data_IF_113854379354
#
_entry.id   IF_113854379354
#
_cell.length_a   1.000
_cell.length_b   1.000
_cell.length_c   1.000
_cell.angle_alpha   90.00
_cell.angle_beta   90.00
_cell.angle_gamma   90.00
#
_symmetry.space_group_name_H-M   'P 1'
#
loop_
_entity.id
_entity.type
_entity.pdbx_description
1 polymer ?
#
# COMPACT_ATOMS: atom_id res chain seq x y z
N UNK A 1 -26.09 -16.55 -48.68
CA UNK A 1 -27.57 -15.52 -48.39
C UNK A 1 -27.30 -15.51 -46.34
N UNK A 2 -27.93 -16.78 -45.88
CA UNK A 2 -27.71 -16.60 -44.35
C UNK A 2 -26.80 -16.37 -43.79
N UNK A 3 -25.46 -16.83 -44.42
CA UNK A 3 -24.07 -16.30 -43.90
C UNK A 3 -24.35 -14.73 -44.33
N UNK A 4 -24.12 -13.53 -45.18
CA UNK A 4 -24.84 -12.36 -45.48
C UNK A 4 -24.95 -11.54 -44.47
N UNK A 5 -26.16 -12.13 -44.12
CA UNK A 5 -26.94 -11.44 -42.87
C UNK A 5 -26.91 -11.28 -41.63
N UNK A 6 -25.97 -12.50 -40.93
CA UNK A 6 -25.32 -12.83 -39.91
C UNK A 6 -24.35 -12.02 -39.59
N UNK A 7 -23.17 -11.82 -40.57
CA UNK A 7 -22.12 -11.05 -41.26
C UNK A 7 -22.42 -9.60 -40.84
N UNK A 8 -23.44 -9.05 -41.24
CA UNK A 8 -24.17 -7.93 -41.36
C UNK A 8 -24.45 -7.83 -39.92
N UNK A 9 -25.48 -8.09 -39.43
CA UNK A 9 -26.04 -8.01 -38.09
C UNK A 9 -24.80 -8.05 -36.89
N UNK A 10 -23.63 -8.87 -37.34
CA UNK A 10 -22.53 -8.58 -36.70
C UNK A 10 -21.12 -7.32 -37.04
N UNK A 11 -21.60 -6.90 -37.64
CA UNK A 11 -20.82 -5.15 -38.14
C UNK A 11 -21.53 -4.72 -37.80
N UNK A 12 -22.95 -5.04 -37.97
CA UNK A 12 -23.28 -3.48 -37.00
C UNK A 12 -23.90 -3.68 -35.70
N UNK A 13 -23.90 -4.62 -35.21
CA UNK A 13 -23.37 -4.68 -33.73
C UNK A 13 -22.13 -4.20 -33.13
N UNK A 14 -20.95 -4.57 -33.68
CA UNK A 14 -19.56 -4.28 -33.60
C UNK A 14 -19.64 -2.50 -33.77
N UNK A 15 -19.74 -2.05 -34.64
CA UNK A 15 -20.14 -0.62 -34.95
C UNK A 15 -20.86 0.00 -33.96
N UNK A 16 -21.81 -0.26 -33.73
CA UNK A 16 -22.83 0.31 -31.97
C UNK A 16 -21.76 0.15 -31.03
N UNK A 17 -21.49 -0.89 -30.59
CA UNK A 17 -20.64 -1.24 -29.19
C UNK A 17 -19.43 -0.52 -29.51
N UNK A 18 -18.58 -0.32 -30.45
CA UNK A 18 -17.75 0.88 -30.77
C UNK A 18 -18.21 1.91 -30.67
N UNK A 19 -19.36 2.39 -31.07
CA UNK A 19 -19.83 4.09 -31.24
C UNK A 19 -20.19 4.13 -29.44
N UNK A 20 -20.52 3.34 -28.68
CA UNK A 20 -21.10 3.62 -27.22
C UNK A 20 -19.63 3.75 -26.53
N UNK A 21 -18.90 2.72 -26.64
CA UNK A 21 -17.31 3.14 -25.78
C UNK A 21 -16.83 4.24 -26.54
N UNK A 22 -17.03 4.96 -27.28
CA UNK A 22 -15.96 6.11 -28.11
C UNK A 22 -17.12 7.19 -27.07
N UNK A 23 -18.51 7.12 -26.63
CA UNK A 23 -19.26 8.43 -25.74
C UNK A 23 -18.73 7.93 -24.36
N UNK A 24 -18.42 6.27 -24.19
CA UNK A 24 -18.20 6.77 -22.91
C UNK A 24 -16.96 6.93 -22.63
N UNK A 25 -16.13 6.76 -23.33
CA UNK A 25 -14.59 7.20 -22.89
C UNK A 25 -14.51 8.55 -23.03
N UNK A 26 -15.47 9.31 -24.00
CA UNK A 26 -15.45 10.90 -23.92
C UNK A 26 -15.72 11.90 -22.60
N UNK A 27 -16.94 10.73 -22.12
CA UNK A 27 -17.50 11.03 -20.98
C UNK A 27 -17.18 10.72 -19.29
N UNK A 28 -16.02 10.11 -19.37
CA UNK A 28 -14.95 9.40 -18.70
C UNK A 28 -15.21 9.68 -17.06
N UNK A 29 -14.91 11.15 -17.06
CA UNK A 29 -14.61 12.20 -16.05
C UNK A 29 -16.43 12.14 -15.05
N UNK A 30 -17.54 12.09 -15.83
CA UNK A 30 -18.78 12.71 -15.05
C UNK A 30 -19.76 11.19 -15.60
N UNK A 31 -19.56 9.42 -15.72
CA UNK A 31 -20.01 9.01 -15.70
C UNK A 31 -19.57 8.00 -14.76
N UNK A 32 -20.38 7.32 -14.83
CA UNK A 32 -20.12 5.56 -13.65
C UNK A 32 -18.73 4.68 -14.17
N UNK A 33 -18.13 4.98 -14.99
CA UNK A 33 -17.26 5.24 -16.12
C UNK A 33 -16.28 3.74 -15.05
N UNK A 34 -15.48 4.22 -13.98
CA UNK A 34 -14.70 4.40 -13.08
C UNK A 34 -14.95 2.90 -12.09
N UNK A 35 -16.52 2.38 -12.68
CA UNK A 35 -16.96 1.44 -11.39
C UNK A 35 -17.38 0.37 -12.49
N UNK A 36 -16.85 0.15 -13.77
CA UNK A 36 -17.13 -0.90 -14.42
C UNK A 36 -15.75 -1.28 -14.23
N UNK A 37 -15.57 -3.04 -14.98
CA UNK A 37 -14.69 -3.76 -14.69
C UNK A 37 -13.62 -3.47 -15.58
N UNK A 38 -12.41 -2.72 -15.27
CA UNK A 38 -11.50 -2.05 -16.09
C UNK A 38 -10.45 -2.72 -16.85
N UNK A 39 -10.69 -3.91 -16.19
CA UNK A 39 -9.92 -4.75 -17.39
C UNK A 39 -10.48 -5.27 -18.56
N UNK A 40 -12.03 -5.18 -18.18
CA UNK A 40 -12.68 -5.77 -19.77
C UNK A 40 -12.88 -4.73 -20.10
N UNK A 41 -13.17 -3.73 -20.12
CA UNK A 41 -13.00 -1.92 -20.38
C UNK A 41 -11.43 -1.84 -21.52
N UNK A 42 -10.43 -2.17 -20.77
CA UNK A 42 -9.15 -1.58 -20.89
C UNK A 42 -8.97 -2.78 -22.80
N UNK A 43 -9.53 -4.22 -22.65
CA UNK A 43 -9.79 -5.59 -23.62
C UNK A 43 -10.39 -4.64 -24.62
N UNK A 44 -11.88 -4.00 -24.46
CA UNK A 44 -12.54 -3.36 -25.32
C UNK A 44 -12.06 -2.19 -26.23
N UNK A 45 -11.12 -1.43 -25.40
CA UNK A 45 -10.62 -0.19 -26.07
C UNK A 45 -9.37 -0.60 -26.74
N UNK A 46 -8.54 -1.66 -26.96
CA UNK A 46 -7.56 -2.21 -27.25
C UNK A 46 -8.08 -2.92 -29.12
N UNK A 47 -9.49 -3.17 -28.46
CA UNK A 47 -10.42 -4.19 -29.36
C UNK A 47 -10.45 -3.43 -30.77
N UNK A 48 -11.17 -2.26 -30.22
CA UNK A 48 -11.90 -0.85 -30.91
C UNK A 48 -11.11 0.14 -31.58
N UNK A 49 -9.61 -0.28 -31.36
CA UNK A 49 -8.40 1.11 -31.17
C UNK A 49 -8.93 2.19 -30.94
N UNK A 50 -9.72 2.33 -29.55
CA UNK A 50 -9.66 3.67 -28.67
C UNK A 50 -9.07 4.27 -27.76
N UNK A 51 -8.38 5.71 -28.18
CA UNK A 51 -7.56 6.26 -27.04
C UNK A 51 -7.83 6.13 -26.03
N UNK A 52 -6.54 5.73 -25.13
CA UNK A 52 -6.84 6.16 -23.73
C UNK A 52 -7.72 7.32 -23.24
N UNK A 53 -8.34 7.08 -22.07
CA UNK A 53 -8.95 8.42 -21.62
C UNK A 53 -7.90 9.51 -20.99
N UNK A 54 -8.29 10.69 -21.21
CA UNK A 54 -7.25 11.51 -20.77
C UNK A 54 -6.88 11.52 -19.16
N UNK A 55 -6.08 12.13 -18.27
CA UNK A 55 -5.54 12.70 -16.99
C UNK A 55 -6.76 12.95 -16.62
N UNK A 56 -7.20 12.46 -15.51
CA UNK A 56 -8.47 13.31 -14.77
C UNK A 56 -7.88 14.65 -13.59
N UNK A 57 -8.72 15.60 -13.85
CA UNK A 57 -8.21 16.65 -13.04
C UNK A 57 -7.94 16.30 -11.51
N UNK A 58 -7.30 17.18 -10.94
CA UNK A 58 -6.76 16.76 -9.55
C UNK A 58 -7.75 17.16 -8.37
N UNK A 59 -9.01 17.70 -8.65
CA UNK A 59 -9.94 18.16 -8.26
C UNK A 59 -10.76 16.55 -8.14
N UNK A 60 -10.94 15.72 -8.85
CA UNK A 60 -11.34 14.36 -8.76
C UNK A 60 -11.05 13.66 -7.61
N UNK A 61 -12.26 12.49 -7.22
CA UNK A 61 -11.95 11.52 -5.99
C UNK A 61 -10.44 10.80 -6.82
N UNK A 62 -9.61 10.48 -5.50
CA UNK A 62 -8.84 9.85 -5.33
C UNK A 62 -8.68 8.80 -5.66
N UNK A 63 -9.96 7.81 -5.59
CA UNK A 63 -9.85 6.24 -5.96
C UNK A 63 -9.96 6.30 -7.47
N UNK A 64 -11.23 7.56 -8.24
CA UNK A 64 -11.75 7.52 -9.85
C UNK A 64 -9.97 7.99 -10.64
N UNK A 65 -9.12 9.01 -9.86
CA UNK A 65 -7.83 9.44 -10.57
C UNK A 65 -6.79 7.58 -10.25
N UNK A 66 -6.93 6.89 -9.09
CA UNK A 66 -6.24 6.07 -9.26
C UNK A 66 -6.62 4.88 -10.68
N UNK A 67 -7.88 5.28 -10.34
CA UNK A 67 -8.40 4.10 -11.69
C UNK A 67 -8.17 4.49 -12.79
N UNK A 68 -8.01 5.47 -12.94
CA UNK A 68 -7.77 6.36 -14.70
C UNK A 68 -6.56 6.09 -14.54
N UNK A 69 -5.74 5.97 -14.25
CA UNK A 69 -3.99 5.48 -14.39
C UNK A 69 -3.70 4.67 -14.73
N UNK A 70 -4.64 3.51 -14.26
CA UNK A 70 -4.22 1.84 -13.57
C UNK A 70 -4.96 1.49 -15.32
N UNK A 71 -6.29 2.24 -15.70
CA UNK A 71 -6.69 2.10 -17.20
C UNK A 71 -5.97 2.11 -18.29
N UNK A 72 -5.56 3.84 -17.88
CA UNK A 72 -4.28 4.23 -19.20
C UNK A 72 -3.33 2.67 -19.36
N UNK A 73 -2.47 2.87 -18.21
CA UNK A 73 -1.72 2.21 -18.03
C UNK A 73 -1.73 0.44 -18.66
N UNK A 74 -3.00 -0.05 -18.54
CA UNK A 74 -3.29 -1.21 -19.04
C UNK A 74 -3.80 -1.15 -20.76
N UNK A 75 -4.18 -0.30 -21.18
CA UNK A 75 -4.62 0.11 -22.76
C UNK A 75 -3.31 0.09 -23.53
N UNK A 76 -2.55 0.99 -22.43
CA UNK A 76 -0.97 0.72 -22.95
C UNK A 76 0.22 -0.40 -23.10
N UNK A 77 -0.50 -1.19 -22.13
CA UNK A 77 -0.05 -2.22 -22.20
C UNK A 77 -0.51 -3.67 -23.33
N UNK A 78 -1.25 -3.72 -23.43
CA UNK A 78 -2.33 -4.26 -24.17
C UNK A 78 -1.56 -3.60 -25.69
N UNK A 79 -1.36 -2.31 -26.23
CA UNK A 79 -1.22 -1.74 -27.54
C UNK A 79 0.65 -2.24 -26.96
N UNK A 80 1.25 -2.77 -26.37
CA UNK A 80 2.47 -2.48 -26.66
C UNK A 80 3.52 -1.48 -26.29
N UNK A 81 2.84 -0.35 -25.78
CA UNK A 81 3.47 0.79 -25.40
C UNK A 81 4.29 1.13 -24.00
N UNK A 82 5.21 2.11 -23.71
CA UNK A 82 5.45 2.04 -22.53
C UNK A 82 4.16 2.94 -21.25
N UNK A 83 3.69 1.73 -20.91
CA UNK A 83 3.15 1.56 -19.30
C UNK A 83 3.76 2.45 -18.03
N UNK A 84 5.00 2.36 -18.01
CA UNK A 84 5.38 2.42 -16.28
C UNK A 84 4.88 3.63 -16.15
N UNK A 85 5.00 5.13 -16.57
CA UNK A 85 4.39 6.07 -16.48
C UNK A 85 3.64 6.24 -15.72
N UNK A 86 2.02 5.69 -16.31
CA UNK A 86 0.66 5.27 -15.58
C UNK A 86 0.71 5.08 -14.45
N UNK A 87 1.30 3.53 -14.52
CA UNK A 87 1.32 2.95 -13.16
C UNK A 87 2.09 3.22 -12.06
N UNK A 88 3.17 3.56 -12.80
CA UNK A 88 3.72 4.62 -11.24
C UNK A 88 2.98 5.80 -10.27
N UNK A 89 2.35 6.84 -11.67
CA UNK A 89 1.20 7.61 -11.07
C UNK A 89 0.39 7.23 -10.40
N UNK A 90 -0.42 5.71 -10.76
CA UNK A 90 -1.07 5.65 -9.95
C UNK A 90 -0.88 5.08 -8.17
N UNK A 91 0.44 4.01 -8.11
CA UNK A 91 0.84 4.11 -7.01
C UNK A 91 1.43 4.84 -6.28
N UNK A 92 1.77 6.31 -6.53
CA UNK A 92 1.87 7.64 -6.01
C UNK A 92 1.06 8.36 -5.74
N UNK A 93 -0.32 8.22 -6.23
CA UNK A 93 -1.66 8.35 -5.93
C UNK A 93 -2.06 7.73 -4.83
N UNK A 94 -2.06 6.73 -4.98
CA UNK A 94 -2.20 5.57 -3.66
C UNK A 94 -1.27 5.67 -2.25
N UNK A 95 -0.39 5.98 -2.37
CA UNK A 95 0.73 6.24 -1.41
C UNK A 95 0.56 7.37 -0.60
N UNK A 96 0.00 8.93 -1.84
CA UNK A 96 -0.12 9.99 -0.90
C UNK A 96 -1.40 9.78 -0.34
N UNK A 97 -2.40 9.27 -0.58
CA UNK A 97 -3.87 8.89 0.10
C UNK A 97 -3.39 8.28 1.22
N UNK A 98 -3.05 7.12 1.16
CA UNK A 98 -2.48 6.36 2.50
C UNK A 98 -1.68 7.19 3.26
N UNK A 99 -1.04 8.02 3.14
CA UNK A 99 -0.19 8.73 4.01
C UNK A 99 -0.38 10.30 4.34
N UNK A 100 -1.60 10.27 3.99
CA UNK A 100 -2.48 11.89 4.22
C UNK A 100 -2.83 11.57 5.74
N UNK A 101 -3.91 10.29 5.76
CA UNK A 101 -4.34 10.11 6.66
C UNK A 101 -3.34 10.13 7.92
N UNK A 102 -2.35 9.31 7.94
CA UNK A 102 -1.36 9.00 8.80
C UNK A 102 -0.69 10.26 9.07
N UNK A 103 -0.28 10.91 8.55
CA UNK A 103 0.68 12.59 8.85
C UNK A 103 -0.17 13.28 9.53
N UNK A 104 -1.62 13.36 9.80
CA UNK A 104 -2.74 13.59 10.27
C UNK A 104 -2.18 13.12 12.28
N UNK A 105 -2.41 11.96 12.18
CA UNK A 105 -2.09 11.63 13.38
C UNK A 105 -0.89 10.98 14.10
N UNK A 106 -0.44 12.49 14.55
CA UNK A 106 0.73 12.62 15.09
C UNK A 106 0.73 12.16 16.72
N UNK A 107 1.59 11.30 17.48
CA UNK A 107 1.23 11.26 18.82
C UNK A 107 2.65 11.44 19.29
N UNK A 108 2.42 11.25 21.15
CA UNK A 108 4.03 11.75 21.97
C UNK A 108 3.75 10.23 22.60
N UNK A 109 5.07 9.52 22.18
CA UNK A 109 5.17 8.51 23.04
C UNK A 109 5.40 8.88 24.75
N UNK A 110 4.78 7.75 25.98
CA UNK A 110 4.96 8.38 26.70
C UNK A 110 5.68 6.82 27.72
N UNK A 111 6.59 6.95 28.36
CA UNK A 111 6.93 5.81 29.47
C UNK A 111 5.96 5.71 30.20
N UNK A 112 5.90 4.45 30.50
CA UNK A 112 4.18 3.65 31.21
C UNK A 112 5.06 2.24 32.23
N UNK A 113 6.52 1.80 31.84
CA UNK A 113 7.00 0.60 32.19
C UNK A 113 8.32 1.25 33.40
N UNK A 114 8.75 0.13 34.61
CA UNK A 114 9.61 1.18 34.74
C UNK A 114 10.87 0.00 34.36
N UNK A 115 12.26 0.45 34.98
CA UNK A 115 13.75 0.16 34.04
C UNK A 115 13.76 -1.51 34.16
N UNK A 116 13.09 -2.16 34.96
CA UNK A 116 13.59 -3.62 34.83
C UNK A 116 12.39 -4.32 34.57
N UNK A 117 11.48 -3.90 34.11
CA UNK A 117 10.33 -4.48 33.36
C UNK A 117 10.73 -4.59 31.75
N UNK A 118 9.86 -5.87 31.25
CA UNK A 118 9.72 -6.53 29.93
C UNK A 118 8.19 -6.37 29.52
N UNK A 119 7.83 -5.61 28.55
CA UNK A 119 6.43 -5.70 27.67
C UNK A 119 6.91 -6.85 26.57
N UNK A 120 5.92 -7.70 26.77
CA UNK A 120 5.84 -8.88 25.82
C UNK A 120 5.05 -8.85 25.63
N UNK A 121 4.94 -8.71 23.66
CA UNK A 121 3.67 -8.55 22.79
C UNK A 121 3.82 -9.91 22.21
N UNK A 122 2.56 -10.91 21.75
CA UNK A 122 2.21 -11.85 21.30
C UNK A 122 1.02 -11.82 20.43
N UNK A 123 1.42 -12.55 19.32
CA UNK A 123 0.07 -12.57 18.15
C UNK A 123 0.14 -14.06 17.57
N UNK A 124 -1.02 -14.48 17.39
CA UNK A 124 -1.31 -15.27 16.49
C UNK A 124 -0.44 -15.30 14.95
N UNK A 125 -0.50 -16.06 14.46
CA UNK A 125 -0.26 -16.38 12.79
C UNK A 125 -1.34 -16.51 11.84
N UNK A 126 -1.05 -15.53 11.05
CA UNK A 126 -2.20 -15.72 9.57
C UNK A 126 -2.43 -17.01 8.91
N UNK A 127 -3.37 -17.59 8.26
CA UNK A 127 -2.45 -18.76 7.06
C UNK A 127 -3.99 -17.73 6.25
N UNK A 128 -3.63 -18.16 5.29
CA UNK A 128 -4.21 -17.57 3.96
C UNK A 128 -4.94 -18.95 3.45
N UNK A 129 -6.30 -19.45 3.73
CA UNK A 129 -7.07 -20.19 2.94
C UNK A 129 -7.27 -20.01 1.41
N UNK A 130 -7.54 -19.19 0.98
CA UNK A 130 -7.95 -19.15 -0.21
C UNK A 130 -7.79 -17.25 -0.67
N UNK A 131 -7.59 -17.07 -1.81
CA UNK A 131 -7.35 -15.52 -2.72
C UNK A 131 -6.42 -14.81 -1.65
N UNK A 132 -4.89 -15.24 -1.75
CA UNK A 132 -3.92 -14.68 -0.80
C UNK A 132 -3.19 -14.02 -2.06
N UNK A 133 -2.94 -12.62 -1.60
CA UNK A 133 -2.52 -11.97 -2.59
C UNK A 133 -3.50 -10.78 -3.67
N UNK A 134 -4.64 -11.71 -3.55
CA UNK A 134 -5.90 -10.76 -4.47
C UNK A 134 -6.04 -9.50 -3.72
N UNK A 135 -5.44 -8.73 -3.02
CA UNK A 135 -5.75 -7.68 -1.88
C UNK A 135 -4.92 -6.75 -2.01
N UNK A 136 -3.30 -7.33 -3.10
CA UNK A 136 -2.27 -6.51 -3.64
C UNK A 136 -2.38 -5.78 -4.61
N UNK A 137 -2.15 -4.70 -4.77
CA UNK A 137 -1.74 -3.89 -5.77
C UNK A 137 -1.14 -4.45 -6.60
N UNK A 138 -1.08 -4.53 -8.21
CA UNK A 138 -1.92 -3.76 -8.87
C UNK A 138 -3.38 -4.30 -9.20
N UNK A 139 -3.80 -6.14 -9.02
CA UNK A 139 -4.92 -6.60 -8.78
C UNK A 139 -5.74 -6.07 -8.08
N UNK A 140 -5.93 -5.59 -7.09
CA UNK A 140 -6.76 -5.02 -5.90
C UNK A 140 -7.33 -3.30 -6.83
N UNK A 141 -6.24 -3.18 -7.11
CA UNK A 141 -6.74 -1.70 -7.68
C UNK A 141 -7.83 -1.71 -9.11
N UNK A 142 -8.04 -2.79 -9.80
CA UNK A 142 -8.84 -3.27 -10.85
C UNK A 142 -10.11 -3.82 -10.32
N UNK A 143 -9.64 -5.10 -9.55
CA UNK A 143 -10.75 -5.68 -9.46
C UNK A 143 -11.16 -6.55 -8.10
N UNK A 144 -10.71 -5.30 -6.99
CA UNK A 144 -10.94 -5.53 -5.59
C UNK A 144 -10.37 -6.81 -5.36
N UNK A 145 -10.01 -7.40 -3.93
CA UNK A 145 -9.43 -7.82 -3.02
C UNK A 145 -10.38 -9.13 -2.75
N UNK A 146 -10.40 -10.22 -2.01
CA UNK A 146 -11.36 -11.08 -1.27
C UNK A 146 -10.04 -12.26 -0.53
N UNK A 147 -10.04 -12.21 0.35
CA UNK A 147 -8.93 -13.23 1.25
C UNK A 147 -9.59 -13.85 2.66
N UNK A 148 -9.64 -15.54 2.55
CA UNK A 148 -9.94 -16.17 3.59
C UNK A 148 -8.84 -16.30 4.01
N UNK A 149 -8.40 -15.91 5.39
CA UNK A 149 -7.84 -16.08 6.46
C UNK A 149 -8.39 -17.11 7.52
N UNK A 150 -7.15 -17.82 8.34
CA UNK A 150 -7.50 -18.06 9.44
C UNK A 150 -6.69 -17.29 10.40
N UNK A 151 -6.42 -17.22 11.72
CA UNK A 151 -5.51 -17.21 12.59
C UNK A 151 -4.96 -18.68 13.65
N UNK A 152 -3.51 -18.88 13.61
CA UNK A 152 -3.39 -20.25 14.46
C UNK A 152 -2.42 -20.17 15.51
N UNK A 153 -2.46 -20.45 16.46
CA UNK A 153 -1.47 -20.66 17.69
C UNK A 153 -0.52 -22.12 16.85
N UNK A 154 0.63 -22.22 17.81
CA UNK A 154 1.36 -23.59 17.50
C UNK A 154 1.61 -24.20 18.96
N UNK A 155 0.94 -25.26 18.56
CA UNK A 155 1.02 -25.75 20.38
C UNK A 155 -0.07 -25.01 21.56
N UNK A 156 -0.64 -24.59 21.63
CA UNK A 156 -1.39 -23.31 22.03
C UNK A 156 -0.43 -22.21 22.58
N UNK A 157 0.01 -21.85 22.02
CA UNK A 157 1.13 -20.43 21.93
C UNK A 157 1.17 -19.68 20.50
N UNK A 158 1.30 -18.46 20.85
CA UNK A 158 1.00 -17.96 19.59
C UNK A 158 2.30 -17.37 19.05
N UNK A 159 2.77 -17.86 18.05
CA UNK A 159 4.56 -17.77 17.24
C UNK A 159 5.05 -16.63 17.15
N UNK A 160 4.42 -15.62 16.70
CA UNK A 160 4.66 -14.27 16.79
C UNK A 160 5.24 -13.24 17.88
N UNK A 161 6.48 -13.04 18.68
CA UNK A 161 6.70 -12.88 19.56
C UNK A 161 7.42 -11.88 19.52
N UNK A 162 7.68 -10.29 20.86
CA UNK A 162 8.35 -9.27 20.50
C UNK A 162 8.40 -8.88 22.22
N UNK A 163 9.64 -8.72 22.25
CA UNK A 163 10.18 -8.44 23.36
C UNK A 163 10.53 -7.02 23.80
N UNK A 164 10.02 -6.02 24.55
CA UNK A 164 10.11 -4.80 24.47
C UNK A 164 10.52 -4.22 25.82
N UNK A 165 12.05 -3.54 26.10
CA UNK A 165 12.12 -3.34 27.44
C UNK A 165 13.30 -2.00 27.30
N UNK A 166 13.22 -1.23 28.71
CA UNK A 166 13.99 0.25 28.44
C UNK A 166 15.40 -0.54 28.36
N UNK A 167 16.28 0.87 27.74
CA UNK A 167 17.67 0.74 27.68
C UNK A 167 18.32 1.69 28.22
N UNK A 168 19.07 1.78 29.05
CA UNK A 168 20.07 2.59 30.01
C UNK A 168 20.61 3.73 28.64
N UNK A 169 21.09 3.53 27.66
CA UNK A 169 21.42 4.19 26.90
C UNK A 169 20.39 5.21 25.67
N UNK A 170 20.18 6.53 25.37
CA UNK A 170 19.45 7.05 24.84
C UNK A 170 19.47 6.90 23.29
N UNK A 171 19.40 5.57 23.08
CA UNK A 171 19.24 4.52 21.80
C UNK A 171 18.24 3.58 21.81
N UNK A 172 17.89 3.15 20.47
CA UNK A 172 17.08 1.87 19.87
C UNK A 172 17.68 0.96 19.73
N UNK A 173 17.71 -0.23 20.22
CA UNK A 173 18.46 -1.35 19.81
C UNK A 173 17.45 -2.45 19.15
N UNK A 174 17.57 -2.96 18.16
CA UNK A 174 16.84 -3.96 17.35
C UNK A 174 17.71 -5.50 17.00
N UNK A 175 16.98 -6.28 17.74
CA UNK A 175 17.21 -8.06 17.80
C UNK A 175 16.51 -8.67 17.09
N UNK A 176 17.42 -9.28 15.94
CA UNK A 176 16.40 -11.05 15.84
C UNK A 176 16.74 -11.86 15.95
N UNK A 177 16.08 -12.95 16.82
CA UNK A 177 16.76 -14.44 17.39
C UNK A 177 16.95 -14.81 16.20
N UNK A 178 15.52 -14.68 15.37
CA UNK A 178 15.78 -16.45 14.17
C UNK A 178 16.62 -15.53 13.05
N UNK A 179 17.06 -14.46 13.02
CA UNK A 179 18.22 -14.39 12.13
C UNK A 179 19.84 -14.13 12.42
N UNK A 180 19.60 -14.06 13.59
CA UNK A 180 20.68 -13.73 14.43
C UNK A 180 21.46 -12.23 14.13
N UNK A 181 20.44 -11.12 13.76
CA UNK A 181 20.58 -9.84 13.03
C UNK A 181 20.75 -9.21 14.37
N UNK A 182 21.72 -7.86 14.77
CA UNK A 182 21.38 -6.63 15.36
C UNK A 182 21.65 -5.52 14.86
N UNK A 183 20.98 -4.63 15.01
CA UNK A 183 21.20 -3.20 14.42
C UNK A 183 21.14 -2.19 15.96
N UNK A 184 21.68 -0.99 15.82
CA UNK A 184 21.54 0.51 17.11
C UNK A 184 21.27 1.37 15.64
N UNK A 185 20.52 2.06 16.50
CA UNK A 185 19.66 2.95 15.89
C UNK A 185 20.03 4.33 16.39
N UNK A 186 20.37 5.12 16.12
CA UNK A 186 20.93 6.26 17.01
C UNK A 186 20.45 7.91 16.14
N UNK A 187 19.91 7.76 14.90
CA UNK A 187 19.70 8.96 14.08
C UNK A 187 18.05 8.79 13.93
N UNK A 188 17.56 9.77 13.28
CA UNK A 188 16.14 9.95 12.52
C UNK A 188 16.49 9.25 11.06
N UNK A 189 17.12 9.50 10.48
CA UNK A 189 17.95 9.05 9.25
C UNK A 189 17.51 7.44 9.35
N UNK A 190 18.25 6.88 9.95
CA UNK A 190 18.58 5.27 10.40
C UNK A 190 16.87 4.93 10.73
N UNK A 191 16.26 5.15 11.31
CA UNK A 191 14.83 4.98 11.86
C UNK A 191 14.44 5.12 10.87
N UNK A 192 14.08 5.47 10.09
CA UNK A 192 13.21 5.98 8.42
C UNK A 192 13.64 5.40 7.73
N UNK A 193 14.57 4.75 7.68
CA UNK A 193 15.11 3.53 6.94
C UNK A 193 14.21 1.97 6.24
N UNK A 194 13.30 2.30 7.19
CA UNK A 194 11.93 1.53 7.01
C UNK A 194 11.63 1.21 5.76
N UNK A 195 11.77 1.87 4.50
CA UNK A 195 11.63 1.86 2.99
C UNK A 195 12.58 0.88 2.60
N UNK A 196 13.94 0.61 3.16
CA UNK A 196 15.03 -0.32 2.24
C UNK A 196 14.30 -1.36 2.04
N UNK A 197 14.18 -1.84 1.25
CA UNK A 197 14.22 -3.41 0.62
C UNK A 197 15.10 -4.12 1.01
N UNK A 198 15.20 -4.85 1.63
CA UNK A 198 15.85 -6.10 2.45
C UNK A 198 16.49 -5.45 3.85
N UNK A 199 16.08 -4.41 3.97
CA UNK A 199 16.52 -4.35 5.79
C UNK A 199 15.50 -5.39 6.81
N UNK A 200 16.45 -6.25 7.51
CA UNK A 200 15.77 -7.10 8.05
C UNK A 200 14.72 -6.75 9.48
N UNK A 201 14.93 -4.89 10.00
CA UNK A 201 14.17 -4.80 10.87
C UNK A 201 12.86 -3.47 10.20
N UNK A 202 12.75 -3.98 8.99
CA UNK A 202 12.02 -2.00 8.46
C UNK A 202 10.72 -2.10 9.39
N UNK A 203 9.94 -3.06 9.83
CA UNK A 203 8.51 -3.40 10.47
C UNK A 203 9.03 -3.18 11.58
N UNK A 204 10.00 -3.39 12.69
CA UNK A 204 9.64 -2.56 14.11
C UNK A 204 10.40 -1.34 13.92
N UNK A 205 10.93 -0.64 12.98
CA UNK A 205 11.04 0.62 12.79
C UNK A 205 10.13 1.43 12.11
N UNK A 206 9.13 1.11 11.33
CA UNK A 206 8.23 1.29 10.87
C UNK A 206 7.11 1.64 11.99
N UNK A 207 7.01 0.52 13.02
CA UNK A 207 5.96 0.81 13.68
C UNK A 207 6.45 2.05 14.88
N UNK A 208 7.76 2.03 15.38
CA UNK A 208 8.46 2.99 16.00
C UNK A 208 8.17 4.19 15.53
N UNK A 209 8.09 4.55 14.00
CA UNK A 209 7.76 5.96 13.56
C UNK A 209 6.57 6.21 13.44
N UNK A 210 5.67 5.19 13.48
CA UNK A 210 3.90 5.69 13.82
C UNK A 210 3.69 5.74 15.35
N UNK A 211 4.19 5.17 15.94
CA UNK A 211 4.55 5.65 17.56
C UNK A 211 4.99 7.18 17.93
N UNK A 212 5.48 7.69 16.63
CA UNK A 212 5.81 9.43 17.16
C UNK A 212 7.12 9.14 17.46
N UNK A 213 7.74 8.20 17.05
CA UNK A 213 10.05 8.29 17.45
C UNK A 213 10.76 9.13 15.75
N UNK A 214 9.55 9.71 14.88
CA UNK A 214 10.41 10.29 14.20
C UNK A 214 9.24 11.53 13.57
N UNK A 215 10.03 12.63 13.30
CA UNK A 215 9.62 13.85 13.37
C UNK A 215 8.02 14.06 12.57
N UNK A 216 8.34 13.35 11.67
CA UNK A 216 7.06 13.34 10.63
C UNK A 216 5.42 12.83 11.69
N UNK A 217 5.60 11.80 12.65
CA UNK A 217 4.49 11.16 13.69
C UNK A 217 4.39 11.87 14.55
N UNK A 218 5.94 12.69 15.18
CA UNK A 218 5.58 13.67 16.20
C UNK A 218 5.11 14.65 16.35
N UNK A 219 4.08 14.80 17.48
CA UNK A 219 3.72 16.13 17.92
C UNK A 219 4.58 16.90 18.09
N UNK A 220 5.76 16.23 18.91
CA UNK A 220 6.49 17.64 19.62
C UNK A 220 7.75 17.27 18.65
N UNK A 221 8.79 18.68 18.03
CA UNK A 221 9.66 18.45 17.57
C UNK A 221 10.88 18.29 18.36
N UNK A 222 12.19 17.49 18.09
CA UNK A 222 13.29 17.56 18.50
C UNK A 222 14.45 17.57 17.53
N UNK A 223 15.58 18.01 18.11
CA UNK A 223 16.53 18.37 17.21
C UNK A 223 17.50 16.22 16.81
N UNK A 224 17.26 15.95 17.56
CA UNK A 224 17.61 14.22 17.62
C UNK A 224 16.87 13.44 18.17
N UNK A 225 17.05 12.37 17.57
CA UNK A 225 16.69 10.63 18.25
C UNK A 225 17.44 10.41 19.68
N UNK A 226 18.14 10.83 19.74
CA UNK A 226 18.79 10.78 21.41
C UNK A 226 17.94 12.12 22.10
N UNK A 227 17.84 13.29 21.87
CA UNK A 227 17.06 14.31 22.49
C UNK A 227 15.65 13.74 23.05
N UNK A 228 14.86 13.21 21.78
CA UNK A 228 13.54 12.61 22.33
C UNK A 228 13.64 11.75 22.70
N UNK A 229 14.44 10.67 23.03
CA UNK A 229 14.67 9.31 23.85
C UNK A 229 15.38 10.06 25.11
N UNK A 230 16.29 11.05 25.44
CA UNK A 230 16.15 11.80 26.74
C UNK A 230 14.55 12.10 27.34
N UNK A 231 14.09 12.74 26.65
CA UNK A 231 12.62 12.92 27.04
C UNK A 231 11.91 11.91 26.86
N UNK A 232 11.73 11.14 26.61
CA UNK A 232 11.23 9.62 26.60
C UNK A 232 11.72 9.03 27.87
N UNK A 233 12.51 9.49 28.37
CA UNK A 233 13.29 9.00 29.50
C UNK A 233 13.83 7.64 29.93
N UNK A 234 14.09 7.13 28.58
CA UNK A 234 14.93 5.81 28.49
C UNK A 234 15.38 5.89 26.77
N UNK A 235 15.96 4.94 26.34
CA UNK A 235 16.07 4.19 25.46
C UNK A 235 15.56 2.69 25.43
N UNK A 236 15.25 2.73 23.75
CA UNK A 236 14.59 1.13 23.64
C UNK A 236 15.26 -0.23 23.50
N UNK A 237 15.21 -1.50 23.62
CA UNK A 237 15.75 -2.58 23.50
C UNK A 237 14.19 -3.12 22.53
N UNK A 238 14.22 -3.61 21.27
CA UNK A 238 13.29 -4.63 20.50
C UNK A 238 13.63 -5.98 20.36
N UNK A 239 13.51 -7.08 20.85
CA UNK A 239 14.24 -8.20 20.41
C UNK A 239 12.58 -8.89 20.11
N UNK A 240 12.96 -9.31 18.31
CA UNK A 240 11.63 -9.57 17.53
C UNK A 240 12.27 -11.46 17.19
#
# INVERSE_FOLDING_TARGET
SEMCIRDRLYAQRESFCKGNWEVLARNHAKSVFYQLDLMDVAGEFHKFGIDKPEVLPTDASLMQRIHNRMLRAQIEKLDGRDFKADEQAAFNLLREGLLTDLYERKSSPRLNVYSDQIVWGRSPVRIDMAGGWTDTPPYSLFAGGSVVNIAIELNGQPPLQVYIKPCAEHRIVLRSIDMGAMEVVNTFEELQSYCMIGSPFSIPKAALALAGFVPAFSETAYPSLEKQLEAFGTGIEITL
#
